data_IF_575774017166
#
_entry.id   IF_575774017166
#
_cell.length_a   1.000
_cell.length_b   1.000
_cell.length_c   1.000
_cell.angle_alpha   90.00
_cell.angle_beta   90.00
_cell.angle_gamma   90.00
#
_symmetry.space_group_name_H-M   'P 1'
#
loop_
_entity.id
_entity.type
_entity.pdbx_description
1 polymer ?
#
# COMPACT_ATOMS: atom_id res chain seq x y z
N UNK A 1 11.06 3.33 3.81
CA UNK A 1 11.54 2.22 4.02
C UNK A 1 10.50 0.81 3.99
N UNK A 2 10.82 -0.10 3.32
CA UNK A 2 9.70 -1.28 3.18
C UNK A 2 9.76 -2.02 4.60
N UNK A 3 9.00 -2.70 4.84
CA UNK A 3 8.77 -3.45 6.22
C UNK A 3 8.11 -4.61 5.82
N UNK A 4 8.80 -5.94 6.26
CA UNK A 4 7.92 -7.24 5.84
C UNK A 4 7.22 -7.45 7.21
N UNK A 5 6.14 -7.79 7.44
CA UNK A 5 5.50 -8.20 8.54
C UNK A 5 4.87 -9.82 8.54
N UNK A 6 4.88 -10.58 9.52
CA UNK A 6 4.13 -11.58 9.61
C UNK A 6 3.03 -11.56 10.42
N UNK A 7 1.98 -12.16 10.03
CA UNK A 7 0.88 -11.96 10.54
C UNK A 7 -0.23 -13.27 10.95
N UNK A 8 -0.04 -14.24 12.21
CA UNK A 8 -0.05 -15.56 11.94
C UNK A 8 0.56 -16.26 10.99
N UNK A 9 -0.17 -17.19 9.59
CA UNK A 9 0.81 -17.95 8.79
C UNK A 9 0.63 -16.85 7.31
N UNK A 10 -0.17 -15.93 7.40
CA UNK A 10 0.31 -14.79 6.42
C UNK A 10 1.27 -13.41 6.38
N UNK A 11 2.12 -13.29 5.33
CA UNK A 11 2.80 -12.45 5.19
C UNK A 11 2.67 -10.63 4.66
N UNK A 12 2.73 -9.78 4.80
CA UNK A 12 2.84 -8.20 4.70
C UNK A 12 3.70 -7.40 4.71
N UNK A 13 3.50 -6.76 3.62
CA UNK A 13 4.83 -5.44 3.93
C UNK A 13 3.94 -4.17 4.23
N UNK A 14 4.53 -3.07 4.67
CA UNK A 14 4.51 -1.64 4.98
C UNK A 14 5.14 -0.81 4.62
N UNK A 15 5.05 0.39 3.59
CA UNK A 15 5.88 1.38 3.81
C UNK A 15 5.69 2.41 4.18
N UNK A 16 7.00 2.74 5.20
CA UNK A 16 7.05 3.46 6.09
C UNK A 16 8.03 4.53 5.45
N UNK A 17 7.09 6.22 5.79
CA UNK A 17 7.98 7.68 5.21
C UNK A 17 9.50 7.45 5.96
N UNK A 18 9.93 8.36 5.59
CA UNK A 18 11.14 8.95 6.30
C UNK A 18 11.18 9.49 7.44
N UNK A 19 10.33 9.86 8.29
CA UNK A 19 9.60 10.16 9.49
C UNK A 19 8.87 8.70 10.34
N UNK A 20 9.28 7.66 9.61
CA UNK A 20 8.46 6.32 9.92
C UNK A 20 7.25 5.87 10.55
N UNK A 21 6.74 6.86 9.57
CA UNK A 21 4.90 6.66 9.54
C UNK A 21 4.72 5.51 8.09
N UNK A 22 3.80 4.51 8.56
CA UNK A 22 3.16 3.86 7.58
C UNK A 22 2.41 4.79 6.77
N UNK A 23 2.54 4.74 5.49
CA UNK A 23 1.94 5.35 4.65
C UNK A 23 1.14 4.89 3.45
N UNK A 24 1.61 3.12 3.35
CA UNK A 24 0.72 2.15 2.29
C UNK A 24 1.78 0.57 3.18
N UNK A 25 0.58 -0.18 3.56
CA UNK A 25 0.06 -1.63 3.56
C UNK A 25 -0.31 -2.50 2.76
N UNK A 26 0.81 -3.46 2.09
CA UNK A 26 -0.07 -4.55 1.19
C UNK A 26 -1.27 -5.66 2.07
N UNK A 27 -1.61 -5.96 0.63
CA UNK A 27 -2.47 -7.25 1.48
C UNK A 27 -1.96 -8.48 2.00
N UNK A 28 -2.56 -9.39 2.42
CA UNK A 28 -2.21 -10.18 3.41
C UNK A 28 -1.85 -11.19 1.99
N UNK A 29 -0.58 -11.62 2.01
CA UNK A 29 0.01 -12.78 0.97
C UNK A 29 0.20 -14.11 2.00
N UNK A 30 -0.08 -15.39 1.17
CA UNK A 30 0.06 -16.63 1.53
C UNK A 30 1.69 -16.76 1.94
N UNK A 31 2.45 -16.51 1.25
CA UNK A 31 4.10 -17.13 1.35
C UNK A 31 4.95 -15.33 1.28
N UNK A 32 5.87 -15.69 2.12
CA UNK A 32 7.12 -14.77 2.03
C UNK A 32 7.10 -14.24 0.44
N UNK A 33 7.67 -15.14 -0.38
CA UNK A 33 8.30 -14.96 -1.70
C UNK A 33 6.63 -14.25 -2.68
N UNK A 34 5.47 -14.33 -2.52
CA UNK A 34 4.51 -13.22 -2.86
C UNK A 34 4.58 -12.10 -2.37
N UNK A 35 4.85 -11.60 -0.94
CA UNK A 35 5.39 -10.25 -0.60
C UNK A 35 6.36 -9.89 -1.27
N UNK A 36 7.74 -10.41 -1.30
CA UNK A 36 8.45 -10.00 -1.82
C UNK A 36 8.39 -9.46 -3.31
N UNK A 37 7.85 -10.40 -4.37
CA UNK A 37 7.38 -10.00 -5.80
C UNK A 37 6.74 -8.19 -5.47
N UNK A 38 5.89 -8.43 -4.40
CA UNK A 38 4.65 -7.42 -4.17
C UNK A 38 5.46 -5.73 -4.25
N UNK A 39 6.71 -6.19 -3.29
CA UNK A 39 7.48 -5.37 -2.97
C UNK A 39 8.41 -5.13 -4.04
N UNK A 40 8.86 -5.39 -4.63
CA UNK A 40 9.40 -5.33 -6.29
C UNK A 40 8.25 -4.64 -7.28
N UNK A 41 7.42 -5.05 -6.97
CA UNK A 41 6.11 -4.55 -7.87
C UNK A 41 5.77 -3.24 -7.33
N UNK A 42 5.39 -3.16 -6.19
CA UNK A 42 5.09 -1.43 -5.44
C UNK A 42 6.55 -0.71 -6.01
N UNK A 43 7.66 -1.04 -5.55
CA UNK A 43 8.90 -0.57 -6.23
C UNK A 43 8.83 0.38 -7.49
N UNK A 44 8.40 -0.71 -8.57
CA UNK A 44 8.55 -0.42 -9.61
C UNK A 44 7.24 0.84 -10.45
N UNK A 45 6.30 0.25 -10.22
CA UNK A 45 5.43 1.23 -9.97
C UNK A 45 4.91 2.49 -9.41
N UNK A 46 5.39 2.04 -8.08
CA UNK A 46 5.53 3.56 -6.95
C UNK A 46 6.06 4.67 -7.93
N UNK A 47 6.77 4.92 -9.31
CA UNK A 47 7.17 5.90 -9.46
C UNK A 47 6.28 6.22 -11.06
N UNK A 48 5.27 5.47 -10.93
CA UNK A 48 4.43 5.99 -12.33
C UNK A 48 2.95 6.22 -11.29
N UNK A 49 1.88 8.10 -11.86
CA UNK A 49 1.52 7.76 -10.75
C UNK A 49 0.22 7.56 -11.46
N UNK A 50 0.20 6.70 -12.98
CA UNK A 50 -0.90 6.11 -13.34
C UNK A 50 -1.59 5.01 -12.23
N UNK A 51 -0.24 4.53 -12.00
CA UNK A 51 -0.61 3.34 -10.75
C UNK A 51 -1.08 3.38 -9.95
N UNK A 52 -1.37 4.64 -9.23
CA UNK A 52 -1.98 5.04 -8.10
C UNK A 52 -3.44 5.76 -8.27
N UNK A 53 -4.20 4.74 -7.67
CA UNK A 53 -5.66 4.82 -7.27
C UNK A 53 -6.25 5.87 -6.22
N UNK A 54 -6.50 6.71 -5.97
CA UNK A 54 -7.45 7.70 -5.33
C UNK A 54 -8.80 7.10 -5.00
N UNK A 55 -9.46 6.78 -4.40
CA UNK A 55 -10.60 6.59 -3.46
C UNK A 55 -11.04 7.26 -2.17
N UNK A 56 -12.15 7.61 -2.35
CA UNK A 56 -12.67 8.19 -1.29
C UNK A 56 -13.66 7.28 -1.08
N UNK A 57 -13.29 7.06 0.19
CA UNK A 57 -14.57 6.01 1.00
C UNK A 57 -15.92 6.31 1.57
N UNK A 58 -16.75 6.32 1.89
CA UNK A 58 -18.07 6.36 2.42
C UNK A 58 -18.32 7.21 3.33
N UNK A 59 -17.29 6.89 4.24
CA UNK A 59 -16.99 7.96 5.65
C UNK A 59 -16.36 9.02 5.37
N UNK A 60 -16.23 9.78 4.22
CA UNK A 60 -15.19 10.72 3.61
C UNK A 60 -13.58 10.68 4.06
N UNK A 61 -13.12 10.01 4.09
CA UNK A 61 -11.59 9.23 4.21
C UNK A 61 -11.21 8.73 2.79
N UNK A 62 -10.48 9.57 2.78
CA UNK A 62 -9.47 9.45 1.33
C UNK A 62 -8.43 8.32 1.51
N UNK A 63 -8.50 7.43 0.76
CA UNK A 63 -7.23 6.35 0.31
C UNK A 63 -6.95 6.28 -1.04
N UNK A 64 -5.71 6.04 -0.76
CA UNK A 64 -4.97 5.78 -2.53
C UNK A 64 -4.70 4.06 -2.79
N UNK A 65 -4.77 3.54 -3.48
CA UNK A 65 -5.11 2.06 -3.83
C UNK A 65 -3.47 1.85 -5.31
N UNK A 66 -2.43 1.35 -5.04
CA UNK A 66 -1.38 1.00 -5.81
C UNK A 66 -1.71 0.14 -7.17
N UNK A 67 -1.55 -0.46 -7.52
CA UNK A 67 -2.13 -1.25 -8.84
C UNK A 67 -0.85 -1.37 -9.52
N UNK A 68 -0.44 -2.63 -10.01
CA UNK A 68 0.58 -3.29 -11.13
C UNK A 68 -0.02 -3.31 -11.77
N UNK A 69 0.61 -3.52 -13.45
CA UNK A 69 0.45 -2.87 -14.20
C UNK A 69 -0.70 -4.09 -15.25
N UNK A 70 -1.08 -5.26 -14.27
CA UNK A 70 -1.34 -6.10 -14.55
C UNK A 70 -2.90 -5.82 -13.82
N UNK A 71 -2.99 -4.48 -13.09
CA UNK A 71 -4.49 -4.11 -12.92
C UNK A 71 -4.59 -4.79 -11.15
N UNK A 72 -3.93 -5.88 -10.68
CA UNK A 72 -3.84 -5.88 -8.99
C UNK A 72 -3.50 -4.96 -8.49
N UNK A 73 -4.20 -5.19 -6.94
CA UNK A 73 -3.69 -3.82 -6.20
C UNK A 73 -2.65 -4.92 -5.82
N UNK A 74 -1.77 -3.86 -5.32
CA UNK A 74 -0.58 -4.64 -4.50
C UNK A 74 -0.02 -3.77 -3.14
N UNK A 75 -0.77 -2.45 -3.06
CA UNK A 75 -0.68 -1.51 -2.18
C UNK A 75 -1.85 -0.66 -2.03
N UNK A 76 -1.88 -0.49 -0.36
CA UNK A 76 -3.56 0.40 -0.08
C UNK A 76 -2.94 1.00 1.20
N UNK A 77 -3.22 2.53 0.60
CA UNK A 77 -2.42 3.44 1.76
C UNK A 77 -3.87 3.67 2.74
N UNK A 78 -3.09 3.62 4.46
CA UNK A 78 -3.52 4.02 5.24
C UNK A 78 -5.40 5.02 5.08
N UNK A 79 -6.26 5.17 5.36
CA UNK A 79 -7.36 5.73 5.36
C UNK A 79 -7.04 7.10 6.07
N UNK A 80 -6.63 8.35 5.38
CA UNK A 80 -6.83 9.75 5.99
C UNK A 80 -7.65 10.44 6.09
N UNK A 81 -8.16 11.08 6.80
CA UNK A 81 -9.34 11.38 7.23
C UNK A 81 -9.10 12.52 6.38
N UNK A 82 -10.31 12.71 5.24
CA UNK A 82 -10.50 13.75 3.99
C UNK A 82 -10.42 15.43 4.63
N UNK A 83 -10.30 16.28 4.97
CA UNK A 83 -10.40 17.41 5.26
C UNK A 83 -10.71 17.49 7.00
N UNK A 84 -9.93 17.85 7.98
CA UNK A 84 -9.34 18.83 8.97
C UNK A 84 -8.22 19.19 9.24
N UNK A 85 -7.49 19.92 8.15
CA UNK A 85 -6.55 20.66 8.27
C UNK A 85 -7.53 21.83 7.54
N UNK A 86 -7.80 22.96 8.22
CA UNK A 86 -8.66 24.45 7.63
C UNK A 86 -7.52 25.35 7.32
#
# INVERSE_FOLDING_TARGET
>A
MFELKKSGDKFHFVLKAGNGQVILSSQMYASKASAMNGIESVKKNCGDEKCFEMKTAKNGKVHFNIKSGNGQIIGSSQMYAGESGA
#
